data_IF_685037884308
#
_entry.id   IF_685037884308
#
_cell.length_a   1.000
_cell.length_b   1.000
_cell.length_c   1.000
_cell.angle_alpha   90.00
_cell.angle_beta   90.00
_cell.angle_gamma   90.00
#
_symmetry.space_group_name_H-M   'P 1'
#
loop_
_entity.id
_entity.type
_entity.pdbx_description
1 polymer ?
#
# COMPACT_ATOMS: atom_id res chain seq x y z
N UNK A 1 9.94 -5.19 -4.66
CA UNK A 1 8.47 -5.87 -4.62
C UNK A 1 8.16 -4.12 -3.66
N UNK A 2 7.16 -3.73 -3.84
CA UNK A 2 6.98 -1.80 -2.97
C UNK A 2 6.10 -2.29 -1.65
N UNK A 3 6.15 -3.51 -0.89
CA UNK A 3 5.81 -4.08 0.15
C UNK A 3 4.56 -3.19 0.47
N UNK A 4 3.76 -2.51 1.42
CA UNK A 4 2.48 -1.37 1.76
C UNK A 4 2.23 -0.06 0.83
N UNK A 5 3.51 0.21 0.14
CA UNK A 5 3.56 1.51 -0.75
C UNK A 5 2.70 2.08 -1.61
N UNK A 6 2.41 0.80 -2.21
CA UNK A 6 0.63 0.65 -3.33
C UNK A 6 -0.65 1.17 -2.02
N UNK A 7 -0.43 0.43 -1.11
CA UNK A 7 -1.66 1.04 -0.26
C UNK A 7 -1.50 2.54 -0.25
N UNK A 8 0.00 2.79 0.51
CA UNK A 8 -0.39 4.40 1.06
C UNK A 8 -0.66 5.56 0.22
N UNK A 9 0.48 4.97 -1.85
CA UNK A 9 0.39 5.66 -2.92
C UNK A 9 -0.36 6.85 -2.70
N UNK A 10 -1.74 6.78 -2.95
CA UNK A 10 -3.04 7.89 -3.06
C UNK A 10 -2.81 8.72 -2.17
N UNK A 11 -2.82 8.60 -1.16
CA UNK A 11 -2.91 9.39 0.12
C UNK A 11 -1.46 9.95 0.64
N UNK A 12 -0.28 9.36 0.38
CA UNK A 12 1.18 10.01 0.36
C UNK A 12 1.33 10.82 -0.80
N UNK A 13 1.02 10.37 -2.01
CA UNK A 13 0.90 11.52 -3.33
C UNK A 13 0.15 12.56 -3.18
N UNK A 14 -1.24 12.60 -2.26
CA UNK A 14 -2.14 13.65 -2.14
C UNK A 14 -1.52 14.65 -1.13
N UNK A 15 -0.72 14.35 -0.17
CA UNK A 15 0.29 14.64 1.31
C UNK A 15 1.33 15.60 0.59
N UNK A 16 2.73 14.88 -0.68
CA UNK A 16 3.17 15.46 -1.02
C UNK A 16 2.70 16.70 -2.03
N UNK A 17 1.94 16.33 -2.89
CA UNK A 17 1.02 17.75 -3.69
C UNK A 17 1.10 18.79 -2.75
N UNK A 18 0.54 18.84 -1.80
CA UNK A 18 -0.05 19.91 -0.72
C UNK A 18 1.34 20.37 -0.04
N UNK A 19 2.38 19.49 0.41
CA UNK A 19 3.51 19.76 1.10
C UNK A 19 4.47 20.33 0.10
N UNK A 20 4.67 20.21 -1.10
CA UNK A 20 5.17 20.93 -1.81
C UNK A 20 5.26 21.88 -2.15
N UNK A 21 6.36 23.15 -2.36
CA UNK A 21 5.85 24.63 -2.98
C UNK A 21 5.85 24.28 -4.49
N UNK A 22 4.94 25.25 -4.70
CA UNK A 22 4.39 24.69 -6.48
C UNK A 22 5.28 24.69 -7.68
N UNK A 23 6.52 25.38 -7.51
CA UNK A 23 7.84 25.52 -8.51
C UNK A 23 8.25 24.33 -8.52
N UNK A 24 8.53 23.88 -7.22
CA UNK A 24 9.32 22.59 -6.92
C UNK A 24 8.68 21.24 -7.22
N UNK A 25 7.17 21.13 -7.08
CA UNK A 25 6.91 20.09 -7.51
C UNK A 25 6.45 20.22 -8.91
N UNK A 26 6.10 21.26 -9.99
CA UNK A 26 6.58 21.26 -11.27
C UNK A 26 7.83 20.34 -11.71
N UNK A 27 8.83 21.12 -11.30
CA UNK A 27 9.80 20.28 -11.51
C UNK A 27 9.98 19.04 -11.10
N UNK A 28 9.69 18.57 -10.58
CA UNK A 28 9.54 17.26 -9.75
C UNK A 28 8.36 16.55 -10.84
N UNK A 29 7.75 16.39 -11.10
CA UNK A 29 6.79 16.09 -11.84
C UNK A 29 6.97 16.11 -13.29
N UNK A 30 7.79 16.97 -13.88
CA UNK A 30 8.37 17.24 -15.07
C UNK A 30 9.37 16.08 -14.93
N UNK A 31 10.36 16.29 -14.16
CA UNK A 31 11.51 14.88 -14.27
C UNK A 31 11.43 13.71 -13.76
N UNK A 32 10.17 13.75 -12.90
CA UNK A 32 9.78 12.07 -13.01
C UNK A 32 8.99 11.88 -13.96
N UNK A 33 8.50 12.48 -14.37
CA UNK A 33 7.78 11.69 -16.22
C UNK A 33 8.70 11.75 -17.20
N UNK A 34 9.77 12.51 -17.31
CA UNK A 34 10.55 12.49 -18.33
C UNK A 34 12.03 11.53 -17.96
N UNK A 35 12.64 11.44 -17.15
CA UNK A 35 13.70 10.12 -16.73
C UNK A 35 12.84 8.57 -16.31
N UNK A 36 11.47 8.65 -15.78
CA UNK A 36 11.47 7.26 -15.17
C UNK A 36 9.36 7.28 -16.33
N UNK A 37 8.83 8.09 -16.19
CA UNK A 37 7.57 7.48 -17.11
C UNK A 37 6.62 7.51 -15.94
N UNK A 38 6.99 8.41 -14.95
CA UNK A 38 6.03 8.02 -14.35
C UNK A 38 5.26 9.20 -13.26
N UNK A 39 4.46 9.09 -12.95
CA UNK A 39 3.33 10.16 -12.20
C UNK A 39 3.70 10.13 -10.61
N UNK A 40 3.20 11.55 -10.18
CA UNK A 40 3.58 11.66 -8.58
C UNK A 40 3.25 10.43 -7.64
N UNK A 41 2.16 9.79 -8.19
CA UNK A 41 1.23 8.92 -7.83
C UNK A 41 1.92 7.56 -7.64
N UNK A 42 1.82 7.21 -8.88
CA UNK A 42 2.57 6.21 -9.54
C UNK A 42 4.62 5.70 -8.61
N UNK A 43 5.63 7.16 -8.36
CA UNK A 43 6.30 7.48 -7.80
C UNK A 43 6.60 6.99 -6.43
N UNK A 44 5.41 7.05 -5.48
CA UNK A 44 5.10 6.40 -4.55
C UNK A 44 5.15 4.72 -4.31
N UNK A 45 4.79 3.89 -5.21
CA UNK A 45 5.28 3.18 -5.47
C UNK A 45 6.56 2.48 -5.48
N UNK A 46 7.32 3.48 -6.18
CA UNK A 46 8.72 3.20 -6.26
C UNK A 46 9.46 4.93 -5.54
N UNK A 47 9.65 4.59 -4.41
CA UNK A 47 9.68 6.20 -3.47
C UNK A 47 10.83 6.36 -4.25
N UNK A 48 11.99 5.77 -3.86
CA UNK A 48 13.40 5.36 -4.52
C UNK A 48 13.34 6.85 -5.57
N UNK A 49 12.91 6.13 -6.48
CA UNK A 49 12.76 7.11 -8.32
C UNK A 49 12.34 8.94 -7.51
N UNK A 50 11.27 8.75 -6.70
CA UNK A 50 10.78 9.84 -6.00
C UNK A 50 11.70 10.85 -5.37
N UNK A 51 12.38 10.08 -4.44
CA UNK A 51 13.60 10.91 -3.56
C UNK A 51 14.60 11.31 -3.95
N UNK A 52 14.82 10.36 -5.03
CA UNK A 52 16.11 11.24 -5.92
C UNK A 52 16.20 12.30 -6.44
N UNK A 53 14.94 12.33 -7.55
CA UNK A 53 14.39 13.17 -7.66
C UNK A 53 14.51 14.60 -7.27
N UNK A 54 13.33 14.40 -5.84
CA UNK A 54 13.57 15.86 -5.00
C UNK A 54 14.60 16.15 -4.88
N UNK A 55 15.52 15.26 -4.01
CA UNK A 55 16.88 15.43 -3.92
C UNK A 55 18.02 16.80 -4.69
N UNK A 56 17.62 15.96 -6.17
CA UNK A 56 18.17 16.54 -7.08
C UNK A 56 17.53 18.17 -7.45
N UNK A 57 16.47 18.10 -6.98
CA UNK A 57 15.96 19.39 -7.52
C UNK A 57 15.23 20.55 -6.44
N UNK A 58 15.54 20.28 -5.23
CA UNK A 58 15.15 21.01 -4.02
C UNK A 58 16.10 20.96 -3.19
N UNK A 59 15.90 22.15 -2.06
CA UNK A 59 17.09 22.10 -0.83
C UNK A 59 16.26 21.66 0.15
N UNK A 60 15.07 20.69 0.37
CA UNK A 60 14.65 20.24 1.28
C UNK A 60 15.36 19.55 2.09
N UNK A 61 15.13 19.17 3.29
CA UNK A 61 15.94 17.61 4.08
C UNK A 61 14.62 16.58 3.60
N UNK A 62 15.20 15.75 2.81
CA UNK A 62 14.28 14.80 2.03
C UNK A 62 13.78 14.04 3.30
N UNK A 63 14.53 13.23 4.46
CA UNK A 63 14.18 12.59 5.42
C UNK A 63 13.01 13.36 6.14
N UNK A 64 13.42 14.54 6.66
CA UNK A 64 12.28 15.22 7.41
C UNK A 64 11.31 15.47 6.71
N UNK A 65 10.83 15.73 5.49
CA UNK A 65 10.14 15.79 4.38
C UNK A 65 8.97 14.63 4.67
N UNK A 66 9.68 13.57 4.51
CA UNK A 66 9.59 11.93 4.31
C UNK A 66 8.64 11.82 5.52
N UNK A 67 9.42 11.84 6.40
CA UNK A 67 8.36 11.92 7.72
C UNK A 67 7.54 12.59 7.99
N UNK A 68 7.47 13.74 7.85
CA UNK A 68 6.64 14.74 7.77
C UNK A 68 5.17 14.74 7.08
N UNK A 69 5.31 14.24 5.90
CA UNK A 69 4.42 13.52 5.64
C UNK A 69 3.69 12.32 5.32
N UNK A 70 4.68 11.21 5.81
CA UNK A 70 3.98 10.03 6.47
C UNK A 70 3.17 10.46 7.94
N UNK A 71 3.60 10.69 8.61
CA UNK A 71 3.37 10.84 10.26
C UNK A 71 1.93 12.12 9.79
N UNK A 72 1.40 12.37 8.54
CA UNK A 72 0.42 13.09 8.40
C UNK A 72 -0.85 11.97 8.19
N UNK A 73 -0.46 10.40 7.31
CA UNK A 73 -1.31 9.72 6.59
C UNK A 73 -1.21 8.20 8.07
N UNK A 74 0.00 7.99 8.41
CA UNK A 74 -0.05 6.94 9.39
C UNK A 74 0.89 7.41 10.60
N UNK A 75 0.37 6.54 11.69
CA UNK A 75 0.99 6.25 12.51
C UNK A 75 1.86 5.05 13.18
N UNK A 76 2.82 5.14 13.27
CA UNK A 76 3.74 3.29 13.32
C UNK A 76 4.07 3.27 14.40
N UNK A 77 4.15 1.73 15.32
CA UNK A 77 4.52 1.76 16.31
C UNK A 77 5.42 -0.17 15.83
N UNK A 78 5.98 -0.04 16.20
CA UNK A 78 7.37 -1.10 16.46
C UNK A 78 6.66 -2.13 17.68
N UNK A 79 6.45 -3.23 17.22
CA UNK A 79 6.73 -4.50 17.97
C UNK A 79 7.84 -5.41 18.05
N UNK A 80 7.73 -6.37 18.60
CA UNK A 80 9.07 -7.69 18.72
C UNK A 80 8.81 -8.42 16.79
N UNK A 81 8.26 -8.77 16.70
CA UNK A 81 7.61 -9.11 14.98
C UNK A 81 7.19 -8.62 14.19
N UNK A 82 6.22 -7.68 14.59
CA UNK A 82 4.76 -7.04 13.53
C UNK A 82 5.35 -5.07 13.68
N UNK A 83 4.83 -4.51 12.94
CA UNK A 83 4.76 -3.17 13.11
C UNK A 83 2.89 -2.90 13.18
N UNK A 84 2.47 -2.54 13.75
CA UNK A 84 1.21 -1.72 14.31
C UNK A 84 1.21 -0.10 13.51
N UNK A 85 0.04 -0.23 12.37
CA UNK A 85 -0.03 1.20 11.71
C UNK A 85 -1.36 1.68 12.15
N UNK A 86 -1.62 3.25 12.59
CA UNK A 86 -2.83 3.67 12.42
C UNK A 86 -2.85 4.29 11.44
N UNK A 87 -4.07 4.32 11.02
CA UNK A 87 -4.57 4.80 9.64
C UNK A 87 -5.02 6.37 10.24
N UNK A 88 -4.05 7.55 9.70
CA UNK A 88 -4.96 9.04 10.09
C UNK A 88 -5.08 9.71 8.80
N UNK A 89 -5.22 8.90 7.68
CA UNK A 89 -5.88 9.63 6.44
C UNK A 89 -6.97 8.59 6.19
N UNK A 90 -8.65 9.82 6.22
CA UNK A 90 -9.57 9.11 6.14
C UNK A 90 -9.94 8.48 5.18
N UNK A 91 -9.23 8.52 3.75
CA UNK A 91 -9.57 8.01 3.14
C UNK A 91 -8.98 6.72 2.46
N UNK A 92 -7.64 6.32 3.01
CA UNK A 92 -7.10 5.17 3.62
C UNK A 92 -8.33 4.21 4.07
N UNK A 93 -8.80 5.28 5.35
CA UNK A 93 -9.00 4.79 6.68
C UNK A 93 -10.94 3.92 6.09
N UNK A 94 -11.33 5.14 4.81
CA UNK A 94 -12.38 4.60 4.54
C UNK A 94 -12.15 3.70 3.14
N UNK A 95 -11.18 2.97 2.84
CA UNK A 95 -10.97 1.84 1.86
C UNK A 95 -10.57 1.06 2.44
N UNK A 96 -10.06 0.69 3.33
CA UNK A 96 -10.14 -0.35 4.16
C UNK A 96 -11.34 -0.99 4.76
N UNK A 97 -12.22 -0.11 5.00
CA UNK A 97 -14.14 -0.60 5.60
C UNK A 97 -14.45 -0.95 4.50
N UNK A 98 -14.28 0.14 3.26
CA UNK A 98 -15.33 -0.48 1.65
C UNK A 98 -14.49 -1.97 1.68
N UNK A 99 -13.27 -2.33 1.61
CA UNK A 99 -13.14 -3.42 1.50
C UNK A 99 -13.40 -4.87 2.19
N UNK A 100 -13.48 -4.62 3.83
CA UNK A 100 -13.67 -5.51 4.89
C UNK A 100 -15.12 -5.28 4.72
N UNK A 101 -15.76 -4.17 3.96
CA UNK A 101 -17.62 -4.52 4.08
C UNK A 101 -17.85 -5.10 2.92
N UNK A 102 -17.63 -5.32 1.90
CA UNK A 102 -17.40 -6.27 1.07
C UNK A 102 -17.25 -7.71 1.32
N UNK A 103 -18.61 -8.16 1.26
CA UNK A 103 -18.30 -9.71 1.75
C UNK A 103 -17.31 -10.72 0.98
N UNK A 104 -17.32 -10.78 -0.46
CA UNK A 104 -16.55 -11.32 -1.30
C UNK A 104 -14.97 -10.66 -0.84
N UNK A 105 -15.21 -9.13 -0.79
CA UNK A 105 -13.46 -8.42 -0.73
C UNK A 105 -13.36 -9.72 0.50
N UNK A 106 -13.74 -9.51 1.69
CA UNK A 106 -13.38 -9.91 3.17
C UNK A 106 -13.46 -11.08 2.95
N UNK A 107 -13.61 -12.28 2.27
CA UNK A 107 -13.73 -13.65 2.27
C UNK A 107 -12.42 -14.03 1.43
N UNK A 108 -12.34 -12.79 0.59
CA UNK A 108 -10.89 -13.08 -0.46
C UNK A 108 -9.69 -12.86 0.76
N UNK A 109 -9.77 -11.24 1.37
CA UNK A 109 -8.68 -11.06 1.89
C UNK A 109 -8.68 -11.77 3.32
N UNK A 110 -9.18 -12.32 4.29
CA UNK A 110 -9.12 -13.10 5.25
C UNK A 110 -8.24 -15.06 4.58
N UNK A 111 -8.75 -15.28 3.57
CA UNK A 111 -8.54 -16.74 2.87
C UNK A 111 -6.94 -16.15 2.88
N UNK A 112 -6.25 -15.28 2.88
CA UNK A 112 -4.60 -15.32 2.62
C UNK A 112 -4.17 -13.97 3.46
N UNK A 113 -4.58 -13.67 4.81
CA UNK A 113 -3.77 -13.16 5.76
C UNK A 113 -2.00 -13.78 6.36
N UNK A 114 -2.30 -15.18 6.14
CA UNK A 114 -1.28 -16.14 6.96
C UNK A 114 -0.58 -16.43 5.69
N UNK A 115 -0.91 -16.93 4.33
CA UNK A 115 -0.32 -17.69 3.65
C UNK A 115 -0.50 -17.22 1.92
N UNK A 116 0.37 -16.80 1.56
CA UNK A 116 0.44 -17.28 -0.33
C UNK A 116 -0.01 -17.96 -0.94
N UNK A 117 -0.70 -17.51 -2.39
CA UNK A 117 -1.93 -18.42 -2.62
C UNK A 117 -1.92 -17.82 -4.32
N UNK A 118 -1.99 -18.49 -4.82
CA UNK A 118 -2.34 -18.68 -6.42
C UNK A 118 -4.11 -18.04 -6.67
N UNK A 119 -4.19 -17.51 -7.37
CA UNK A 119 -5.77 -16.88 -7.48
C UNK A 119 -6.92 -18.30 -7.87
N UNK A 120 -6.87 -18.87 -8.01
CA UNK A 120 -7.60 -19.69 -8.53
C UNK A 120 -7.79 -20.66 -7.08
N UNK A 121 -6.83 -21.07 -6.20
CA UNK A 121 -6.29 -21.32 -4.97
C UNK A 121 -7.63 -20.43 -3.78
N UNK A 122 -7.41 -19.22 -3.75
CA UNK A 122 -7.83 -18.23 -3.37
C UNK A 122 -9.30 -17.86 -3.70
N UNK A 123 -10.16 -18.03 -4.46
CA UNK A 123 -11.10 -17.98 -5.30
C UNK A 123 -11.85 -19.20 -4.33
N UNK A 124 -11.33 -20.65 -4.38
CA UNK A 124 -11.48 -22.00 -4.04
C UNK A 124 -12.15 -21.95 -2.33
N UNK A 125 -10.63 -21.00 -2.03
CA UNK A 125 -10.83 -21.03 -0.02
C UNK A 125 -11.94 -20.41 0.12
N UNK A 126 -12.12 -19.41 -0.47
CA UNK A 126 -12.50 -17.93 -0.16
C UNK A 126 -13.77 -18.41 -0.34
N UNK A 127 -14.39 -19.56 -1.14
CA UNK A 127 -15.88 -19.68 -1.96
C UNK A 127 -16.20 -18.55 -2.59
N UNK A 128 -16.04 -17.90 -3.59
CA UNK A 128 -16.16 -16.73 -4.16
C UNK A 128 -16.41 -17.39 -5.91
N UNK A 129 -17.35 -16.86 -6.61
CA UNK A 129 -17.49 -17.53 -8.01
C UNK A 129 -16.52 -16.80 -8.76
N UNK A 130 -15.72 -17.60 -9.98
CA UNK A 130 -14.77 -17.00 -10.83
C UNK A 130 -14.88 -15.63 -11.40
N UNK A 131 -15.74 -15.28 -12.15
CA UNK A 131 -15.99 -13.85 -13.03
C UNK A 131 -16.16 -12.83 -11.52
N UNK A 132 -17.08 -13.00 -10.68
CA UNK A 132 -16.49 -12.09 -9.78
C UNK A 132 -15.67 -11.98 -9.03
N UNK A 133 -14.91 -13.38 -8.41
CA UNK A 133 -13.74 -12.90 -7.76
C UNK A 133 -12.74 -12.40 -8.65
N UNK A 134 -12.72 -12.53 -9.65
CA UNK A 134 -10.98 -12.25 -10.18
C UNK A 134 -11.13 -10.92 -10.30
N UNK A 135 -11.97 -10.02 -10.63
CA UNK A 135 -12.52 -8.34 -10.59
C UNK A 135 -11.97 -8.20 -9.34
N UNK A 136 -13.22 -8.97 -8.19
CA UNK A 136 -12.51 -8.04 -6.70
C UNK A 136 -11.06 -8.32 -6.39
N UNK A 137 -10.25 -9.69 -6.74
CA UNK A 137 -8.40 -9.74 -6.46
C UNK A 137 -7.97 -8.39 -7.05
N UNK A 138 -8.40 -8.31 -8.52
CA UNK A 138 -8.36 -7.06 -9.53
C UNK A 138 -8.25 -5.91 -8.57
N UNK A 139 -9.38 -5.54 -8.03
CA UNK A 139 -9.77 -4.64 -7.41
C UNK A 139 -8.71 -4.41 -5.83
N UNK A 140 -8.32 -4.97 -4.88
CA UNK A 140 -7.61 -5.77 -4.06
C UNK A 140 -6.17 -5.60 -4.04
N UNK A 141 -5.80 -5.49 -5.36
CA UNK A 141 -4.19 -5.58 -6.09
C UNK A 141 -4.23 -4.14 -6.70
N UNK A 142 -5.03 -3.44 -7.19
CA UNK A 142 -5.39 -2.44 -7.19
C UNK A 142 -5.26 -1.39 -6.24
N UNK A 143 -5.51 -1.21 -5.16
CA UNK A 143 -5.89 -0.71 -3.83
C UNK A 143 -4.62 -1.09 -2.97
N UNK A 144 -3.59 -1.97 -3.19
CA UNK A 144 -2.50 -2.26 -2.68
C UNK A 144 -3.44 -3.56 -1.22
N UNK A 145 -4.33 -3.92 -1.40
CA UNK A 145 -4.21 -4.69 0.31
C UNK A 145 -4.13 -5.97 -0.32
N UNK A 146 -3.58 -6.31 -1.46
CA UNK A 146 -2.94 -7.91 -1.85
C UNK A 146 -1.41 -7.35 -2.87
N UNK A 147 -0.75 -8.17 -2.55
CA UNK A 147 0.50 -7.77 -3.49
C UNK A 147 0.94 -9.48 -3.98
N UNK A 148 1.44 -9.16 -4.98
CA UNK A 148 2.45 -10.47 -5.85
C UNK A 148 3.81 -10.91 -4.69
N UNK A 149 4.02 -11.87 -4.65
CA UNK A 149 4.88 -12.04 -3.39
C UNK A 149 5.79 -12.87 -4.29
N UNK A 150 5.79 -13.64 -5.30
CA UNK A 150 6.00 -14.76 -6.48
C UNK A 150 5.90 -15.48 -7.04
N UNK A 151 6.33 -16.70 -7.75
CA UNK A 151 5.84 -16.96 -9.59
C UNK A 151 6.26 -18.33 -9.06
N UNK A 152 4.95 -19.33 -8.95
CA UNK A 152 5.08 -20.69 -9.12
C UNK A 152 5.28 -20.91 -10.94
N UNK A 153 5.82 -22.60 -11.21
CA UNK A 153 5.52 -22.78 -12.37
C UNK A 153 4.54 -23.90 -12.26
N UNK A 154 3.37 -23.81 -13.34
CA UNK A 154 1.95 -24.57 -13.06
C UNK A 154 2.14 -25.43 -14.61
N UNK A 155 2.54 -26.42 -15.00
CA UNK A 155 2.83 -26.59 -15.92
C UNK A 155 4.02 -26.19 -17.10
N UNK A 156 4.03 -25.35 -18.37
CA UNK A 156 4.61 -24.25 -18.73
C UNK A 156 4.47 -23.07 -18.29
N UNK A 157 3.54 -22.58 -17.64
CA UNK A 157 2.65 -21.59 -17.22
C UNK A 157 2.95 -20.86 -15.70
N UNK A 158 4.33 -19.56 -15.90
CA UNK A 158 4.36 -19.06 -14.46
C UNK A 158 2.79 -18.73 -14.06
N UNK A 159 2.39 -18.67 -12.57
CA UNK A 159 1.38 -18.06 -12.25
C UNK A 159 2.05 -17.15 -10.78
N UNK A 160 1.10 -16.29 -10.49
CA UNK A 160 1.78 -15.52 -9.34
C UNK A 160 1.10 -15.88 -8.31
N UNK A 161 2.03 -15.93 -7.23
CA UNK A 161 1.20 -15.91 -6.12
C UNK A 161 1.19 -14.33 -4.99
N UNK A 162 0.20 -14.27 -4.02
CA UNK A 162 -0.62 -13.51 -3.69
C UNK A 162 -0.52 -13.80 -2.36
N UNK A 163 -0.32 -12.56 -1.55
CA UNK A 163 -0.27 -11.85 0.41
C UNK A 163 -0.57 -10.82 0.42
N UNK A 164 -1.76 -11.06 1.46
CA UNK A 164 -2.39 -9.88 2.32
C UNK A 164 -1.20 -8.95 2.47
N UNK A 165 -1.72 -7.59 2.15
CA UNK A 165 -0.30 -6.61 2.97
C UNK A 165 -0.18 -6.98 4.88
N UNK A 166 -1.49 -7.38 5.15
CA UNK A 166 -1.68 -7.02 6.60
C UNK A 166 -2.17 -8.33 7.20
N UNK A 167 -1.61 -8.43 8.32
CA UNK A 167 -1.73 -10.07 9.07
C UNK A 167 -3.27 -9.34 9.94
N UNK A 168 -3.78 -8.24 10.41
CA UNK A 168 -4.80 -8.44 11.27
C UNK A 168 -5.36 -6.48 10.94
N UNK A 169 -6.53 -6.59 10.84
CA UNK A 169 -7.63 -5.30 11.11
C UNK A 169 -8.21 -5.11 11.81
N UNK A 170 -8.07 -3.80 12.48
CA UNK A 170 -8.64 -3.92 13.97
C UNK A 170 -9.58 -2.43 13.55
N UNK A 171 -10.44 -2.44 13.91
CA UNK A 171 -11.70 -0.92 13.83
C UNK A 171 -12.31 -1.15 15.07
N UNK A 172 -11.98 0.22 15.45
CA UNK A 172 -12.40 0.62 17.02
C UNK A 172 -13.22 1.70 16.48
N UNK A 173 -15.17 1.77 16.88
CA UNK A 173 -15.95 2.74 16.91
C UNK A 173 -16.39 3.22 17.83
N UNK A 174 -16.16 4.44 18.47
CA UNK A 174 -16.74 4.85 19.60
C UNK A 174 -18.14 6.17 18.85
N UNK A 175 -18.41 6.66 20.33
CA UNK A 175 -19.25 8.03 19.57
C UNK A 175 -19.00 9.36 19.11
N UNK A 176 -17.81 9.35 19.17
CA UNK A 176 -16.68 10.39 18.54
C UNK A 176 -16.16 10.05 17.40
N UNK A 177 -15.55 8.66 17.45
CA UNK A 177 -14.31 8.26 16.26
C UNK A 177 -14.35 7.30 15.95
N UNK A 178 -13.78 6.99 14.88
CA UNK A 178 -13.66 5.12 14.19
C UNK A 178 -12.05 5.54 13.92
N UNK A 179 -11.66 5.09 14.93
CA UNK A 179 -9.83 4.55 14.48
C UNK A 179 -9.71 3.28 13.97
N UNK A 180 -8.51 2.88 12.41
CA UNK A 180 -8.19 2.31 12.10
C UNK A 180 -6.52 2.13 11.98
N UNK A 181 -6.31 0.52 12.29
CA UNK A 181 -5.30 0.08 12.87
C UNK A 181 -4.93 -1.27 11.61
N UNK A 182 -4.46 -1.14 11.39
CA UNK A 182 -3.66 -2.31 10.36
C UNK A 182 -2.34 -3.07 10.95
N UNK A 183 -1.98 -4.50 11.19
CA UNK A 183 -0.80 -4.77 11.88
C UNK A 183 0.05 -5.37 10.23
N UNK A 184 0.79 -5.05 10.07
CA UNK A 184 1.70 -5.32 9.46
C UNK A 184 3.25 -6.72 9.84
N UNK A 185 3.13 -7.37 9.11
CA UNK A 185 4.60 -8.14 10.00
C UNK A 185 6.10 -7.13 9.01
N UNK A 186 7.15 -7.98 10.00
CA UNK A 186 8.72 -7.65 9.37
C UNK A 186 8.71 -7.03 8.09
N UNK A 187 8.72 -8.18 7.25
CA UNK A 187 9.06 -8.46 5.39
C UNK A 187 8.02 -7.55 5.17
N UNK A 188 7.13 -7.76 5.08
CA UNK A 188 6.21 -6.20 4.09
C UNK A 188 6.55 -4.84 4.71
N UNK A 189 6.77 -4.78 5.97
CA UNK A 189 6.75 -3.94 6.03
C UNK A 189 8.53 -3.10 5.75
N UNK A 190 10.01 -3.84 5.98
CA UNK A 190 11.04 -4.03 5.35
C UNK A 190 10.67 -3.57 4.11
N UNK A 191 10.08 -4.75 3.19
CA UNK A 191 9.78 -3.70 1.87
C UNK A 191 9.67 -2.79 1.21
N UNK A 192 8.68 -2.25 2.04
CA UNK A 192 8.19 -0.80 1.72
C UNK A 192 9.21 0.10 1.45
N UNK A 193 9.46 1.22 -0.01
CA UNK A 193 10.15 1.90 0.11
C UNK A 193 10.24 2.99 0.51
N UNK A 194 8.73 3.31 0.91
CA UNK A 194 8.23 4.91 1.53
C UNK A 194 9.03 4.65 2.98
N UNK A 195 9.12 3.35 3.29
CA UNK A 195 8.81 3.15 5.33
C UNK A 195 10.19 3.11 5.30
N UNK A 196 11.26 2.99 4.71
CA UNK A 196 12.52 2.02 4.47
C UNK A 196 13.68 2.84 6.10
N UNK A 197 13.15 3.95 5.69
CA UNK A 197 13.98 4.77 6.26
C UNK A 197 13.51 5.34 8.25
N UNK A 198 12.42 4.75 8.27
CA UNK A 198 11.35 5.20 9.30
C UNK A 198 11.52 4.23 10.67
#
# INVERSE_FOLDING_TARGET
MSGIDRFLSSSLSKVIKEELDSDVLKIVERKLFLEYGMSIKLSMEHFHQFRKTLEKNSRLDINKFQDDCIGKIIKIKKTDSTYTISLLDDKLSSLVLQQIGDDEGRKIITSIFEKEMVIPDILKKANVPKTSGYRKIENLILNGMIVETGRILSGSKKISKFRCCFNEVRVNIDKNNSDIIVIVDRDMFEKSTCLADI
#
